data_IF_183467858607
#
_entry.id   IF_183467858607
#
_cell.length_a   1.000
_cell.length_b   1.000
_cell.length_c   1.000
_cell.angle_alpha   90.00
_cell.angle_beta   90.00
_cell.angle_gamma   90.00
#
_symmetry.space_group_name_H-M   'P 1'
#
loop_
_entity.id
_entity.type
_entity.pdbx_description
1 polymer ?
#
# COMPACT_ATOMS: atom_id res chain seq x y z
N UNK A 1 27.54 -4.70 4.21
CA UNK A 1 26.02 -4.80 4.90
C UNK A 1 25.24 -4.60 3.46
N UNK A 2 24.16 -5.56 3.75
CA UNK A 2 22.91 -5.97 2.29
C UNK A 2 22.45 -4.74 2.33
N UNK A 3 21.75 -4.85 0.80
CA UNK A 3 20.77 -3.48 0.33
C UNK A 3 19.05 -4.36 1.51
N UNK A 4 19.19 -5.03 1.80
CA UNK A 4 17.72 -5.24 2.90
C UNK A 4 17.92 -4.91 3.82
N UNK A 5 19.08 -5.21 4.31
CA UNK A 5 19.27 -4.60 5.78
C UNK A 5 19.28 -2.83 5.88
N UNK A 6 20.07 -2.37 4.84
CA UNK A 6 19.97 -0.96 4.93
C UNK A 6 18.38 -0.53 4.05
N UNK A 7 17.30 -1.35 3.71
CA UNK A 7 15.92 -0.78 3.33
C UNK A 7 14.96 -1.09 4.74
N UNK A 8 15.61 -1.69 5.72
CA UNK A 8 14.79 -2.04 6.96
C UNK A 8 15.26 -0.81 7.40
N UNK A 9 16.67 -0.90 7.99
CA UNK A 9 17.07 0.42 8.76
C UNK A 9 16.53 2.03 8.42
N UNK A 10 16.44 2.49 7.17
CA UNK A 10 16.22 3.23 5.94
C UNK A 10 15.08 3.88 6.14
N UNK A 11 14.26 3.10 5.91
CA UNK A 11 12.72 3.12 5.96
C UNK A 11 11.86 2.69 7.31
N UNK A 12 12.90 2.51 8.37
CA UNK A 12 12.14 2.79 9.39
C UNK A 12 11.19 3.85 10.44
N UNK A 13 11.52 4.42 9.57
CA UNK A 13 11.21 5.95 10.73
C UNK A 13 9.81 6.29 9.40
N UNK A 14 9.73 6.23 7.90
CA UNK A 14 8.81 6.36 6.80
C UNK A 14 7.83 4.94 7.31
N UNK A 15 8.40 3.60 7.54
CA UNK A 15 7.08 3.02 7.91
C UNK A 15 6.47 3.40 8.59
N UNK A 16 6.52 3.49 10.35
CA UNK A 16 6.22 4.23 11.37
C UNK A 16 5.21 5.37 11.16
N UNK A 17 5.47 6.01 10.37
CA UNK A 17 4.81 7.10 9.95
C UNK A 17 3.48 6.55 9.27
N UNK A 18 3.67 5.89 8.47
CA UNK A 18 2.91 5.51 7.67
C UNK A 18 1.55 4.65 8.31
N UNK A 19 1.93 3.72 9.17
CA UNK A 19 1.69 2.83 10.22
C UNK A 19 0.48 3.70 10.81
N UNK A 20 0.93 4.67 11.40
CA UNK A 20 0.38 5.54 12.57
C UNK A 20 -0.72 5.74 12.01
N UNK A 21 -0.44 6.77 10.70
CA UNK A 21 -1.52 7.08 9.54
C UNK A 21 -2.54 6.10 9.48
N UNK A 22 -2.00 4.78 9.16
CA UNK A 22 -3.33 3.70 8.69
C UNK A 22 -3.84 3.30 9.83
N UNK A 23 -3.52 3.32 11.18
CA UNK A 23 -4.21 2.97 12.40
C UNK A 23 -5.04 4.15 13.12
N UNK A 24 -5.44 5.03 12.28
CA UNK A 24 -6.46 6.24 12.43
C UNK A 24 -7.93 5.32 11.45
N UNK A 25 -7.78 4.39 10.67
CA UNK A 25 -8.45 3.81 9.93
C UNK A 25 -9.23 3.12 11.22
N UNK A 26 -10.15 2.87 11.35
CA UNK A 26 -10.93 1.84 12.03
C UNK A 26 -11.04 1.03 11.07
N UNK A 27 -11.24 -0.55 10.65
CA UNK A 27 -11.28 -1.44 9.98
C UNK A 27 -12.51 -1.84 10.21
N UNK A 28 -13.10 -2.23 11.50
CA UNK A 28 -14.21 -2.45 12.01
C UNK A 28 -15.72 -1.78 11.34
N UNK A 29 -15.29 -0.97 11.19
CA UNK A 29 -16.70 0.40 10.70
C UNK A 29 -16.50 0.75 8.98
N UNK A 30 -17.16 1.04 8.54
CA UNK A 30 -17.68 1.43 6.98
C UNK A 30 -17.09 2.44 6.92
N UNK A 31 -16.74 3.68 7.82
CA UNK A 31 -15.54 4.57 7.18
C UNK A 31 -14.67 4.78 7.34
N UNK A 32 -13.83 4.22 8.35
CA UNK A 32 -12.31 3.82 8.33
C UNK A 32 -12.24 2.51 7.61
N UNK A 33 -13.00 1.39 7.31
CA UNK A 33 -12.70 0.31 6.00
C UNK A 33 -12.55 1.83 4.53
N UNK A 34 -13.76 1.86 4.46
CA UNK A 34 -13.93 3.27 3.25
C UNK A 34 -12.67 3.78 3.12
N UNK A 35 -11.42 4.41 3.80
CA UNK A 35 -10.96 5.61 4.47
C UNK A 35 -9.54 4.72 3.24
N UNK A 36 -9.84 3.55 4.53
CA UNK A 36 -8.40 2.41 4.05
C UNK A 36 -8.13 2.66 2.37
N UNK A 37 -9.61 1.73 2.05
CA UNK A 37 -9.48 1.44 0.74
C UNK A 37 -9.64 2.39 -0.37
N UNK A 38 -9.92 3.64 -0.13
CA UNK A 38 -9.56 4.73 -0.47
C UNK A 38 -8.34 5.02 -1.24
N UNK A 39 -7.52 5.03 -0.15
CA UNK A 39 -5.86 5.59 -0.08
C UNK A 39 -5.57 3.94 -0.85
N UNK A 40 -5.57 2.76 -0.76
CA UNK A 40 -5.03 1.98 -1.42
C UNK A 40 -5.71 1.79 -3.03
N UNK A 41 -7.05 1.95 -3.29
CA UNK A 41 -7.02 2.76 -4.84
C UNK A 41 -6.37 3.60 -5.28
N UNK A 42 -5.96 4.72 -4.73
CA UNK A 42 -5.58 5.74 -5.16
C UNK A 42 -3.87 5.59 -5.42
N UNK A 43 -3.53 4.88 -4.60
CA UNK A 43 -1.59 4.45 -4.80
C UNK A 43 -1.89 3.27 -5.65
N UNK A 44 -2.11 2.25 -6.19
CA UNK A 44 -1.98 0.92 -6.96
C UNK A 44 -2.62 1.82 -7.96
N UNK A 45 -3.59 3.01 -8.33
CA UNK A 45 -4.29 3.11 -9.26
C UNK A 45 -2.87 3.86 -9.94
N UNK A 46 -2.36 4.78 -9.09
CA UNK A 46 -0.82 5.27 -9.82
C UNK A 46 -0.13 4.70 -10.15
N UNK A 47 0.42 3.51 -9.33
CA UNK A 47 1.34 2.56 -9.60
C UNK A 47 1.23 1.93 -11.23
N UNK A 48 -0.01 1.50 -11.34
CA UNK A 48 -0.55 0.84 -12.49
C UNK A 48 -0.26 1.53 -13.86
N UNK A 49 -0.77 2.83 -13.61
CA UNK A 49 -0.64 3.92 -14.57
C UNK A 49 0.63 4.39 -14.94
N UNK A 50 1.78 4.01 -14.35
CA UNK A 50 2.95 4.41 -13.97
C UNK A 50 4.12 2.40 -14.77
N UNK A 51 2.72 1.86 -15.09
CA UNK A 51 3.07 0.59 -15.19
C UNK A 51 4.96 -0.05 -14.22
N UNK A 52 4.65 0.76 -12.57
CA UNK A 52 5.31 0.41 -11.80
C UNK A 52 5.61 -0.99 -11.48
N UNK A 53 6.69 -1.70 -10.69
CA UNK A 53 7.49 -2.67 -10.18
C UNK A 53 7.98 -3.66 -11.36
N UNK A 54 8.52 -4.48 -10.69
CA UNK A 54 9.16 -5.74 -11.69
C UNK A 54 8.11 -6.96 -11.25
N UNK A 55 8.25 -7.49 -10.17
CA UNK A 55 7.75 -8.99 -9.50
C UNK A 55 6.19 -8.63 -9.10
N UNK A 56 6.20 -7.26 -8.78
CA UNK A 56 4.80 -7.01 -7.96
C UNK A 56 3.69 -6.54 -9.49
N UNK A 57 4.68 -6.19 -10.79
CA UNK A 57 3.94 -5.61 -11.79
C UNK A 57 2.15 -6.49 -12.14
N UNK A 58 2.07 -7.81 -11.89
CA UNK A 58 0.71 -8.34 -11.75
C UNK A 58 -0.23 -8.37 -11.00
N UNK A 59 0.37 -8.43 -9.46
CA UNK A 59 -0.21 -8.10 -8.47
C UNK A 59 -1.28 -7.01 -8.45
N UNK A 60 -0.38 -5.72 -8.66
CA UNK A 60 -0.48 -4.15 -8.73
C UNK A 60 -2.59 -3.94 -9.21
N UNK A 61 -2.16 -4.70 -10.26
CA UNK A 61 -3.62 -4.39 -11.15
C UNK A 61 -4.49 -5.73 -10.49
N UNK A 62 -4.18 -6.69 -9.83
CA UNK A 62 -4.90 -7.57 -9.30
C UNK A 62 -5.86 -7.02 -8.19
N UNK A 63 -4.76 -6.27 -7.36
CA UNK A 63 -4.80 -5.39 -5.82
C UNK A 63 -5.94 -4.13 -6.41
N UNK A 64 -5.76 -3.44 -7.00
CA UNK A 64 -6.24 -2.27 -7.60
C UNK A 64 -8.15 -2.69 -7.75
N UNK A 65 -7.75 -3.68 -8.64
CA UNK A 65 -9.49 -4.22 -8.53
C UNK A 65 -10.16 -5.00 -7.83
N UNK A 66 -9.44 -5.22 -6.82
CA UNK A 66 -10.43 -5.76 -5.53
C UNK A 66 -10.94 -4.81 -4.73
N UNK A 67 -9.26 -3.77 -4.58
CA UNK A 67 -10.23 -2.62 -3.89
C UNK A 67 -11.09 -1.33 -4.50
N UNK A 68 -11.48 -1.62 -5.61
CA UNK A 68 -12.27 -0.93 -6.44
C UNK A 68 -13.88 -1.81 -6.18
N UNK A 69 -13.82 -2.91 -6.57
CA UNK A 69 -15.26 -3.73 -6.11
C UNK A 69 -15.13 -4.09 -4.86
N UNK A 70 -14.80 -3.60 -3.74
CA UNK A 70 -14.91 -3.43 -2.38
C UNK A 70 -15.33 -2.22 -1.83
N UNK A 71 -14.81 -1.03 -3.07
CA UNK A 71 -15.52 0.56 -3.13
C UNK A 71 -16.85 0.60 -3.31
N UNK A 72 -16.85 -0.11 -4.90
CA UNK A 72 -18.85 -0.82 -5.20
C UNK A 72 -19.63 -1.00 -4.39
N UNK A 73 -19.53 -1.89 -3.70
CA UNK A 73 -19.97 -2.73 -2.94
C UNK A 73 -20.19 -2.00 -1.25
N UNK A 74 -19.38 -0.95 -1.42
CA UNK A 74 -19.61 0.14 -0.12
C UNK A 74 -20.06 1.23 -0.86
N UNK A 75 -20.40 1.06 -2.57
CA UNK A 75 -21.03 2.80 -2.87
C UNK A 75 -20.44 3.73 -2.36
N UNK A 76 -19.08 3.22 -2.28
CA UNK A 76 -17.91 5.14 -2.07
C UNK A 76 -17.14 5.21 -3.17
N UNK A 77 -17.15 6.42 -3.47
CA UNK A 77 -16.49 7.11 -4.61
C UNK A 77 -14.99 7.11 -3.97
N UNK A 78 -14.05 6.62 -5.45
CA UNK A 78 -13.09 6.69 -5.12
C UNK A 78 -12.21 7.91 -4.19
N UNK A 79 -11.14 8.36 -4.13
CA UNK A 79 -10.59 9.63 -3.79
C UNK A 79 -10.27 10.47 -5.25
N UNK A 80 -10.59 11.80 -5.64
CA UNK A 80 -10.06 12.95 -5.98
C UNK A 80 -8.83 12.64 -6.68
N UNK A 81 -8.66 12.56 -7.79
CA UNK A 81 -7.46 12.22 -8.96
C UNK A 81 -6.25 13.42 -9.21
N UNK A 82 -5.20 12.24 -8.01
CA UNK A 82 -4.20 13.52 -8.20
C UNK A 82 -3.37 14.27 -9.43
N UNK A 83 -3.22 15.29 -9.90
CA UNK A 83 -2.75 15.61 -11.39
C UNK A 83 -1.50 14.71 -11.31
N UNK A 84 -0.88 14.97 -10.28
CA UNK A 84 0.81 14.44 -11.17
C UNK A 84 1.08 13.14 -11.18
N UNK A 85 1.73 12.83 -12.27
CA UNK A 85 2.23 11.39 -12.65
C UNK A 85 2.94 11.50 -11.56
N UNK A 86 3.56 9.84 -11.17
CA UNK A 86 4.56 9.46 -10.74
C UNK A 86 5.50 9.99 -11.52
N UNK A 87 7.23 10.18 -10.86
CA UNK A 87 8.35 9.90 -11.61
C UNK A 87 8.60 8.44 -11.67
N UNK A 88 9.75 7.98 -12.57
CA UNK A 88 10.14 6.57 -12.62
C UNK A 88 10.39 5.94 -11.36
N UNK A 89 10.25 5.22 -10.86
CA UNK A 89 10.57 4.60 -9.87
C UNK A 89 11.49 2.95 -10.09
N UNK A 90 12.35 2.71 -9.43
CA UNK A 90 13.03 1.81 -9.64
C UNK A 90 12.12 0.52 -9.13
N UNK A 91 12.12 -0.58 -9.94
CA UNK A 91 10.89 -1.62 -10.08
C UNK A 91 11.30 -2.12 -8.75
N UNK A 92 12.71 -2.08 -7.86
CA UNK A 92 12.84 -3.59 -6.67
C UNK A 92 12.25 -1.94 -5.90
N UNK A 93 12.07 -1.11 -6.05
CA UNK A 93 11.74 -0.28 -4.37
C UNK A 93 10.14 -0.47 -4.44
N UNK A 94 9.33 -0.63 -5.80
CA UNK A 94 8.06 -0.74 -5.60
C UNK A 94 7.59 -2.39 -5.38
N UNK A 95 8.79 -2.99 -5.50
CA UNK A 95 8.32 -4.89 -5.46
C UNK A 95 8.46 -4.86 -4.00
N UNK A 96 9.36 -3.91 -2.88
CA UNK A 96 9.89 -3.96 -1.69
C UNK A 96 8.47 -3.56 -0.94
N UNK A 97 8.31 -2.49 -1.40
CA UNK A 97 6.90 -1.49 -0.34
C UNK A 97 5.72 -2.63 -0.64
N UNK A 98 5.29 -2.80 -2.49
CA UNK A 98 4.14 -3.74 -2.04
C UNK A 98 3.80 -4.84 -1.69
N UNK A 99 5.34 -6.26 -1.69
CA UNK A 99 5.19 -7.02 -1.38
C UNK A 99 5.39 -6.98 0.19
N UNK A 100 6.29 -6.05 0.52
CA UNK A 100 6.32 -6.00 2.16
C UNK A 100 4.88 -5.61 2.60
N UNK A 101 4.01 -4.77 2.01
CA UNK A 101 2.75 -4.11 2.08
C UNK A 101 1.74 -5.86 2.42
N UNK A 102 1.98 -6.70 1.68
CA UNK A 102 1.39 -7.67 1.80
C UNK A 102 1.20 -8.48 3.19
N UNK A 103 2.37 -9.10 3.37
CA UNK A 103 3.06 -9.68 4.57
C UNK A 103 2.29 -8.24 5.86
N UNK A 104 2.05 -7.38 5.92
CA UNK A 104 1.47 -6.65 7.07
C UNK A 104 0.17 -6.44 7.03
N UNK A 105 -0.78 -6.56 5.68
CA UNK A 105 -1.74 -7.04 5.91
C UNK A 105 -2.45 -7.99 6.58
N UNK A 106 -1.80 -8.87 7.37
CA UNK A 106 -2.10 -10.14 8.24
C UNK A 106 -2.85 -9.58 9.19
N UNK A 107 -2.07 -8.70 10.18
CA UNK A 107 -2.91 -8.23 11.29
C UNK A 107 -4.15 -7.20 10.96
N UNK A 108 -3.95 -6.54 9.49
CA UNK A 108 -4.93 -5.61 9.03
C UNK A 108 -6.40 -6.61 8.63
N UNK A 109 -6.03 -7.50 8.16
CA UNK A 109 -7.56 -8.68 7.78
C UNK A 109 -8.17 -9.26 9.38
N UNK A 110 -7.44 -9.66 10.29
CA UNK A 110 -7.56 -9.74 11.28
C UNK A 110 -8.74 -8.64 11.98
N UNK A 111 -7.94 -7.59 11.99
CA UNK A 111 -9.07 -6.58 12.68
C UNK A 111 -10.44 -6.02 11.60
N UNK A 112 -9.74 -6.39 10.25
CA UNK A 112 -11.37 -6.34 9.25
C UNK A 112 -12.14 -7.35 9.79
N UNK A 113 -11.45 -8.71 9.80
CA UNK A 113 -12.77 -10.00 10.04
C UNK A 113 -13.67 -9.69 11.73
N UNK A 114 -13.08 -9.23 12.61
CA UNK A 114 -13.50 -8.63 13.58
C UNK A 114 -14.76 -7.66 13.34
N UNK A 115 -15.28 -7.21 12.21
CA UNK A 115 -16.29 -6.55 12.27
C UNK A 115 -17.59 -7.30 12.15
N UNK A 116 -18.43 -6.74 13.15
CA UNK A 116 -19.89 -6.90 12.89
C UNK A 116 -20.68 -6.03 12.03
N UNK A 117 -20.00 -5.35 11.39
CA UNK A 117 -20.69 -4.56 10.26
C UNK A 117 -21.23 -5.31 9.33
N UNK A 118 -22.31 -5.59 8.79
CA UNK A 118 -22.68 -7.02 7.24
C UNK A 118 -22.22 -5.97 5.86
N UNK A 119 -22.05 -4.65 6.35
CA UNK A 119 -21.36 -3.87 4.46
C UNK A 119 -19.81 -3.95 4.61
N UNK A 120 -19.17 -3.86 5.87
CA UNK A 120 -17.33 -4.30 6.38
C UNK A 120 -17.36 -5.48 5.77
N UNK A 121 -18.46 -6.57 5.62
CA UNK A 121 -17.99 -7.98 5.79
C UNK A 121 -18.16 -8.52 4.64
N UNK A 122 -19.40 -7.69 3.52
CA UNK A 122 -19.47 -7.68 2.16
C UNK A 122 -17.89 -7.42 1.30
N UNK A 123 -17.62 -6.28 1.86
CA UNK A 123 -16.32 -6.15 1.07
C UNK A 123 -15.52 -6.54 1.38
N UNK A 124 -15.62 -7.47 0.84
CA UNK A 124 -14.04 -8.74 1.69
C UNK A 124 -13.00 -9.15 -0.01
N UNK A 125 -13.34 -8.20 -1.24
CA UNK A 125 -12.06 -8.82 -2.15
C UNK A 125 -10.75 -8.47 -2.04
N UNK A 126 -10.35 -7.01 -1.18
CA UNK A 126 -8.90 -7.08 -0.82
C UNK A 126 -8.16 -7.95 0.34
N UNK A 127 -8.84 -8.27 1.09
CA UNK A 127 -8.92 -8.99 2.18
C UNK A 127 -8.23 -10.40 2.05
N UNK A 128 -8.96 -10.69 1.37
CA UNK A 128 -9.25 -12.43 0.78
C UNK A 128 -7.82 -12.41 -0.41
N UNK A 129 -7.54 -11.51 -0.72
CA UNK A 129 -6.01 -11.28 -1.96
C UNK A 129 -5.05 -12.35 -1.19
N UNK A 130 -4.15 -12.78 -1.92
CA UNK A 130 -3.19 -13.83 -1.63
C UNK A 130 -2.17 -13.13 -0.49
N UNK A 131 -1.39 -13.88 0.06
CA UNK A 131 -0.15 -12.93 1.34
C UNK A 131 0.87 -12.35 0.77
N UNK A 132 1.16 -13.06 -0.87
CA UNK A 132 2.24 -12.69 -1.45
C UNK A 132 3.56 -12.80 -0.65
N UNK A 133 3.55 -14.26 0.25
CA UNK A 133 4.79 -14.49 0.66
C UNK A 133 6.47 -14.76 -0.15
N UNK A 134 5.86 -15.72 -1.23
CA UNK A 134 6.55 -15.78 -2.73
C UNK A 134 7.04 -14.74 -3.10
N UNK A 135 6.44 -13.71 -3.56
CA UNK A 135 6.99 -12.71 -4.01
C UNK A 135 8.12 -11.66 -2.83
N UNK A 136 7.41 -11.80 -1.93
CA UNK A 136 8.16 -11.47 -0.67
C UNK A 136 9.78 -12.07 -1.14
N UNK A 137 9.36 -12.80 -0.72
CA UNK A 137 11.21 -14.35 -0.38
C UNK A 137 11.45 -13.74 -1.96
N UNK A 138 11.24 -13.68 -2.69
CA UNK A 138 12.26 -13.40 -4.11
C UNK A 138 12.60 -12.08 -3.81
N UNK A 139 11.97 -11.46 -3.28
CA UNK A 139 12.32 -9.40 -3.41
C UNK A 139 13.34 -9.29 -2.36
N UNK A 140 13.09 -10.35 -1.14
CA UNK A 140 14.46 -10.51 -0.26
C UNK A 140 15.29 -10.82 -0.20
N UNK A 141 15.30 -12.08 -1.22
CA UNK A 141 16.53 -12.85 -1.42
C UNK A 141 17.60 -11.60 -3.12
N UNK A 142 16.68 -11.18 -3.68
CA UNK A 142 17.06 -10.14 -4.54
C UNK A 142 18.40 -8.99 -3.92
N UNK A 143 17.14 -8.11 -2.49
CA UNK A 143 17.91 -7.08 -1.90
C UNK A 143 18.75 -7.34 -0.93
N UNK A 144 19.07 -9.02 -0.40
CA UNK A 144 20.01 -9.70 -0.34
C UNK A 144 21.51 -9.62 -0.57
N UNK A 145 21.53 -10.09 -1.72
CA UNK A 145 22.51 -10.31 -2.72
C UNK A 145 22.79 -8.88 -3.05
N UNK A 146 22.29 -8.19 -2.93
CA UNK A 146 23.02 -6.41 -3.32
C UNK A 146 23.76 -5.65 -2.37
N UNK A 147 24.96 -4.96 -3.34
CA UNK A 147 25.32 -4.28 -2.29
C UNK A 147 24.98 -3.18 -1.33
N UNK A 148 25.08 -2.93 -0.56
CA UNK A 148 24.21 -1.34 0.36
C UNK A 148 24.42 -0.56 0.29
N UNK A 149 25.81 0.02 -0.45
CA UNK A 149 26.47 1.04 -0.61
C UNK A 149 26.89 1.17 -2.38
N UNK A 150 25.40 1.44 -3.12
CA UNK A 150 25.77 1.82 -4.58
C UNK A 150 24.80 2.57 -4.78
N UNK A 151 24.91 3.78 -5.51
CA UNK A 151 24.52 4.46 -6.25
C UNK A 151 22.67 3.84 -6.52
N UNK A 152 22.71 2.73 -7.15
CA UNK A 152 21.63 1.71 -7.57
C UNK A 152 21.07 1.71 -6.30
N UNK A 153 21.79 1.36 -5.47
CA UNK A 153 20.91 1.16 -3.72
C UNK A 153 20.19 2.31 -2.83
N UNK A 154 21.39 3.81 -3.20
CA UNK A 154 20.89 4.90 -2.78
C UNK A 154 19.60 5.11 -3.34
N UNK A 155 19.65 4.59 -4.72
CA UNK A 155 17.82 5.41 -5.35
C UNK A 155 16.77 4.76 -4.85
N UNK A 156 17.00 2.86 -5.12
CA UNK A 156 16.32 2.10 -4.52
C UNK A 156 15.51 2.43 -3.18
N UNK A 157 16.84 3.22 -2.18
CA UNK A 157 15.95 3.54 -1.04
C UNK A 157 15.31 4.96 -0.62
N UNK A 158 15.50 5.46 -1.77
CA UNK A 158 14.52 7.19 -2.03
C UNK A 158 13.43 7.12 -2.51
N UNK A 159 13.43 5.91 -3.49
CA UNK A 159 12.33 5.79 -4.52
C UNK A 159 11.49 4.81 -3.51
N UNK A 160 11.52 4.05 -2.71
CA UNK A 160 10.66 3.21 -1.38
C UNK A 160 10.13 4.32 -0.60
N UNK A 161 11.09 5.16 0.12
CA UNK A 161 10.72 6.19 0.84
C UNK A 161 9.74 7.36 0.33
N UNK A 162 10.26 7.69 -0.95
CA UNK A 162 8.96 8.23 -2.01
C UNK A 162 7.68 7.53 -1.92
N UNK A 163 7.45 6.38 -2.06
CA UNK A 163 6.44 5.52 -2.11
C UNK A 163 5.70 5.65 -1.03
N UNK A 164 6.41 5.27 0.39
CA UNK A 164 5.83 5.42 1.81
C UNK A 164 5.05 6.22 2.31
N UNK A 165 5.90 7.51 1.40
CA UNK A 165 5.61 9.18 1.62
C UNK A 165 4.12 9.64 1.01
N UNK A 166 4.03 8.50 -0.42
CA UNK A 166 2.92 8.63 -1.12
C UNK A 166 1.76 7.94 -0.41
N UNK A 167 1.99 6.76 -0.11
CA UNK A 167 0.75 5.70 0.82
C UNK A 167 0.03 6.87 2.00
N UNK A 168 1.61 7.48 2.94
CA UNK A 168 0.92 8.44 3.98
C UNK A 168 0.32 9.13 3.58
N UNK A 169 0.03 10.25 2.57
CA UNK A 169 -0.33 10.88 2.18
C UNK A 169 -1.61 11.38 1.18
N UNK A 170 -1.69 9.98 1.00
CA UNK A 170 -3.05 9.36 0.64
C UNK A 170 -3.76 8.86 1.85
N UNK A 171 -3.64 8.12 2.87
CA UNK A 171 -4.02 8.08 3.86
C UNK A 171 -4.48 9.15 4.63
N UNK A 172 -3.94 10.37 4.88
CA UNK A 172 -4.26 11.90 5.34
C UNK A 172 -5.05 12.60 4.57
N UNK A 173 -5.25 12.36 2.94
CA UNK A 173 -6.52 12.84 2.26
C UNK A 173 -7.55 12.35 2.47
N UNK A 174 -7.50 10.79 2.67
CA UNK A 174 -8.51 9.63 2.76
C UNK A 174 -9.32 10.46 4.01
N UNK A 175 -8.53 10.64 5.43
CA UNK A 175 -8.94 11.12 6.25
C UNK A 175 -9.69 12.26 6.59
N UNK A 176 -9.47 13.27 5.51
CA UNK A 176 -9.96 14.22 5.11
C UNK A 176 -11.21 14.60 3.96
N UNK A 177 -10.95 13.87 3.65
CA UNK A 177 -12.32 13.61 2.39
C UNK A 177 -13.43 13.15 2.87
N UNK A 178 -13.27 12.05 4.16
CA UNK A 178 -14.06 11.20 4.37
C UNK A 178 -15.03 12.55 5.53
N UNK A 179 -14.35 13.66 6.49
CA UNK A 179 -14.69 14.55 7.12
C UNK A 179 -15.66 15.43 6.52
N UNK A 180 -15.40 16.14 5.04
CA UNK A 180 -16.10 16.70 4.40
C UNK A 180 -17.68 16.49 3.99
N UNK A 181 -17.83 15.36 3.81
CA UNK A 181 -19.04 14.70 3.68
C UNK A 181 -20.31 15.16 4.35
N UNK A 182 -19.72 15.10 5.86
CA UNK A 182 -21.01 15.49 7.00
C UNK A 182 -21.17 17.07 7.72
N UNK A 183 -20.99 18.00 6.36
CA UNK A 183 -21.05 19.30 6.44
C UNK A 183 -22.21 20.15 6.17
#
# INVERSE_FOLDING_TARGET
MTLRNRLRRDLSASHGVLDERVSLFSLTDRRGFTGFLRMQQAALGRLQQAEAGGLTRALIPALLARTEADLAELNAAPLSPHPAPLHPLDPLAVDYVIAGSRLGTVLLRARWAASENPDVQRAAQYFSAPDGLDIWRAVAETARAMPAETRQADRIVADAAALLTLYGDLAARAALEDASVHV
#
